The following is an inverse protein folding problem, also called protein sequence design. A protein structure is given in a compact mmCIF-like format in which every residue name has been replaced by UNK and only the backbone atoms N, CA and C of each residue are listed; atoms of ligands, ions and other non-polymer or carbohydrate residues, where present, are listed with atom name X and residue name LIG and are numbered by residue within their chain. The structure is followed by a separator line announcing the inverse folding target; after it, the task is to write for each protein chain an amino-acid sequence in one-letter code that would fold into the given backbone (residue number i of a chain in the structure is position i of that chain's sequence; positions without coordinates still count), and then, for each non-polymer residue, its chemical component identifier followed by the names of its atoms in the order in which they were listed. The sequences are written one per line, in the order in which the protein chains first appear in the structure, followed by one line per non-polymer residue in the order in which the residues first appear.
data_IF_230259147636
#
_entry.id   IF_230259147636
#
_cell.length_a   1.000
_cell.length_b   1.000
_cell.length_c   1.000
_cell.angle_alpha   90.00
_cell.angle_beta   90.00
_cell.angle_gamma   90.00
#
_symmetry.space_group_name_H-M   'P 1'
#
loop_
_entity.id
_entity.type
_entity.pdbx_description
1 polymer ?
#
# COMPACT_ATOMS: atom_id res chain seq x y z
N UNK A 1 22.46 19.81 24.17
CA UNK A 1 21.28 20.48 24.20
C UNK A 1 20.62 21.24 23.32
N UNK A 2 20.97 21.75 22.92
CA UNK A 2 20.24 23.04 21.63
C UNK A 2 20.46 22.86 20.37
N UNK A 3 21.33 21.52 20.14
CA UNK A 3 20.88 21.32 18.41
C UNK A 3 19.89 20.58 18.54
N UNK A 4 19.84 19.46 19.43
CA UNK A 4 18.47 18.52 18.89
C UNK A 4 17.24 19.06 19.30
N UNK A 5 16.84 19.57 19.71
CA UNK A 5 15.71 20.45 19.29
C UNK A 5 15.62 21.62 18.45
N UNK A 6 16.25 21.87 17.53
CA UNK A 6 16.37 22.18 16.18
C UNK A 6 16.22 21.41 14.99
N UNK A 7 17.07 20.11 15.28
CA UNK A 7 16.75 19.07 14.23
C UNK A 7 15.23 18.00 14.54
N UNK A 8 15.04 18.05 15.47
CA UNK A 8 13.70 17.43 15.60
C UNK A 8 12.49 18.66 15.28
N UNK A 9 12.23 19.75 15.51
CA UNK A 9 11.77 21.09 15.14
C UNK A 9 11.59 20.67 13.34
N UNK A 10 12.95 20.99 12.66
CA UNK A 10 12.98 21.05 11.05
C UNK A 10 12.14 19.61 10.67
N UNK A 11 12.58 18.98 11.03
CA UNK A 11 11.82 17.06 10.83
C UNK A 11 10.43 17.09 10.85
N UNK A 12 9.73 17.73 11.91
CA UNK A 12 8.78 17.96 12.32
C UNK A 12 7.85 18.49 11.11
N UNK A 13 8.35 20.15 10.93
CA UNK A 13 8.14 20.90 10.06
C UNK A 13 8.19 20.71 8.14
N UNK A 14 9.12 19.08 8.10
CA UNK A 14 9.20 18.61 6.89
C UNK A 14 8.16 18.03 7.02
N UNK A 15 7.66 16.90 8.09
CA UNK A 15 7.14 16.15 7.82
C UNK A 15 5.44 16.95 7.67
N UNK A 16 4.95 17.84 8.49
CA UNK A 16 4.01 17.75 8.35
C UNK A 16 3.81 19.41 7.26
N UNK A 17 4.77 19.09 6.16
CA UNK A 17 4.51 19.78 5.01
C UNK A 17 4.31 18.61 3.56
N UNK A 18 5.21 17.66 4.16
CA UNK A 18 4.75 16.18 3.14
C UNK A 18 3.52 15.56 3.64
N UNK A 19 2.55 15.33 4.76
CA UNK A 19 1.01 15.34 4.67
C UNK A 19 0.33 16.00 4.54
N UNK A 20 0.50 17.28 4.10
CA UNK A 20 0.21 18.27 4.14
C UNK A 20 -0.18 18.47 2.16
N UNK A 21 1.17 17.82 1.10
CA UNK A 21 1.14 17.69 -0.06
C UNK A 21 0.66 16.08 -0.38
N UNK A 22 0.69 15.44 0.72
CA UNK A 22 0.10 13.85 0.09
C UNK A 22 -1.55 14.31 0.45
N UNK A 23 -1.94 15.03 1.17
CA UNK A 23 -3.67 15.12 0.63
C UNK A 23 -4.04 15.67 -0.05
N UNK A 24 -3.26 16.88 -0.71
CA UNK A 24 -3.45 16.86 -1.81
C UNK A 24 -3.84 16.27 -3.04
N UNK A 25 -2.11 15.29 -3.05
CA UNK A 25 -2.36 14.31 -4.08
C UNK A 25 -3.56 13.34 -3.57
N UNK A 26 -3.68 12.96 -2.67
CA UNK A 26 -4.83 12.03 -1.92
C UNK A 26 -6.13 12.51 -2.79
N UNK A 27 -6.42 13.74 -2.93
CA UNK A 27 -7.47 14.49 -3.45
C UNK A 27 -7.42 14.15 -4.72
N UNK A 28 -6.53 15.03 -5.42
CA UNK A 28 -6.18 14.75 -6.95
C UNK A 28 -6.59 13.03 -7.40
N UNK A 29 -6.17 12.07 -6.38
CA UNK A 29 -6.55 10.43 -7.13
C UNK A 29 -8.00 10.54 -6.59
N UNK A 30 -8.33 10.69 -5.16
CA UNK A 30 -9.76 10.76 -5.45
C UNK A 30 -10.62 11.55 -6.42
N UNK A 31 -10.35 12.66 -7.09
CA UNK A 31 -11.51 13.27 -8.29
C UNK A 31 -10.78 12.86 -9.73
N UNK A 32 -9.66 12.22 -9.87
CA UNK A 32 -9.01 11.65 -11.09
C UNK A 32 -9.75 10.35 -10.73
N UNK A 33 -9.73 9.22 -9.86
CA UNK A 33 -10.34 8.02 -10.41
C UNK A 33 -11.32 7.92 -9.52
N UNK A 34 -12.19 8.45 -8.93
CA UNK A 34 -13.36 8.22 -8.53
C UNK A 34 -14.38 7.31 -8.38
N UNK A 35 -15.03 7.18 -9.86
CA UNK A 35 -15.50 6.18 -10.39
C UNK A 35 -14.62 4.60 -9.96
N UNK A 36 -13.24 4.58 -10.33
CA UNK A 36 -12.70 3.20 -10.02
C UNK A 36 -12.46 2.99 -8.58
N UNK A 37 -12.25 3.81 -7.71
CA UNK A 37 -12.84 4.02 -6.49
C UNK A 37 -14.03 3.77 -5.88
N UNK A 38 -15.25 3.82 -6.38
CA UNK A 38 -16.51 3.28 -6.20
C UNK A 38 -16.27 1.90 -6.14
N UNK A 39 -15.64 1.53 -7.24
CA UNK A 39 -15.57 0.38 -7.55
C UNK A 39 -14.88 -0.85 -6.48
N UNK A 40 -13.68 0.02 -6.32
CA UNK A 40 -12.93 -0.97 -5.16
C UNK A 40 -13.65 -0.45 -3.93
N UNK A 41 -14.58 0.52 -3.73
CA UNK A 41 -15.14 0.27 -2.27
C UNK A 41 -16.27 -0.62 -2.29
N UNK A 42 -17.00 -1.37 -3.48
CA UNK A 42 -17.97 -1.81 -3.94
C UNK A 42 -17.20 -3.39 -3.46
N UNK A 43 -15.77 -3.55 -3.97
CA UNK A 43 -15.38 -4.85 -3.75
C UNK A 43 -14.92 -5.03 -2.51
N UNK A 44 -13.94 -4.22 -1.87
CA UNK A 44 -13.05 -4.15 -0.82
C UNK A 44 -14.25 -3.87 0.54
N UNK A 45 -15.56 -3.06 0.69
CA UNK A 45 -15.68 -2.69 1.76
C UNK A 45 -15.24 -1.23 2.22
N UNK A 46 -14.41 -0.87 1.47
CA UNK A 46 -13.27 0.52 1.94
C UNK A 46 -12.80 0.94 0.98
N UNK A 47 -12.49 2.69 1.48
CA UNK A 47 -11.54 3.44 0.32
C UNK A 47 -10.47 3.30 0.88
N UNK A 48 -9.58 3.35 -0.38
CA UNK A 48 -7.94 3.66 -0.50
C UNK A 48 -7.44 4.48 -1.79
N UNK A 49 -6.25 5.42 -1.15
CA UNK A 49 -5.96 6.12 -2.51
C UNK A 49 -4.68 5.41 -2.77
N UNK A 50 -4.40 4.49 -2.68
CA UNK A 50 -3.12 3.55 -3.04
C UNK A 50 -3.51 2.96 -4.33
N UNK A 51 -3.18 4.19 -5.55
CA UNK A 51 -2.95 3.91 -6.96
C UNK A 51 -1.83 3.65 -7.41
N UNK A 52 -0.96 2.78 -7.95
CA UNK A 52 0.22 2.33 -8.92
C UNK A 52 -0.13 2.38 -10.28
N UNK A 53 0.54 3.19 -10.97
CA UNK A 53 0.43 2.79 -12.76
C UNK A 53 1.46 1.48 -12.83
N UNK A 54 1.30 0.42 -13.67
CA UNK A 54 1.42 -0.82 -13.79
C UNK A 54 2.17 -0.40 -15.44
N UNK A 55 2.78 -1.57 -15.77
CA UNK A 55 3.75 -1.52 -16.97
C UNK A 55 2.84 -1.67 -18.36
N UNK A 56 3.36 -2.07 -19.42
CA UNK A 56 2.04 -1.12 -20.19
C UNK A 56 2.60 -3.29 -21.05
N UNK A 57 1.61 -4.02 -20.70
CA UNK A 57 1.46 -5.34 -21.75
C UNK A 57 1.06 -4.50 -23.00
N UNK A 58 2.17 -4.98 -24.15
CA UNK A 58 1.53 -4.82 -25.00
C UNK A 58 1.14 -3.58 -25.67
N UNK A 59 1.62 -2.30 -24.91
CA UNK A 59 1.32 -1.25 -25.19
C UNK A 59 -0.35 -0.73 -24.76
N UNK A 60 -0.59 -1.49 -23.73
CA UNK A 60 -1.73 -1.00 -22.98
C UNK A 60 -1.45 -0.40 -20.79
N UNK A 61 -1.70 0.50 -21.09
CA UNK A 61 -1.99 0.94 -19.55
C UNK A 61 -2.72 0.13 -18.84
N UNK A 62 -1.74 -0.03 -17.75
CA UNK A 62 -3.21 -0.85 -16.12
C UNK A 62 -2.32 0.28 -15.57
N UNK A 63 -3.48 0.15 -14.22
CA UNK A 63 -3.46 0.48 -12.79
C UNK A 63 -4.21 -0.22 -12.01
N UNK A 64 -3.41 -0.05 -10.87
CA UNK A 64 -3.72 -1.21 -9.62
C UNK A 64 -4.42 0.43 -8.58
N UNK A 65 -5.72 -0.29 -8.25
CA UNK A 65 -6.06 0.20 -6.73
C UNK A 65 -6.50 -0.82 -5.89
N UNK A 66 -5.61 -0.70 -4.80
CA UNK A 66 -4.88 -1.73 -4.12
C UNK A 66 -4.98 -1.48 -2.19
N UNK A 67 -5.40 -2.04 -1.65
CA UNK A 67 -4.93 -2.23 -0.50
C UNK A 67 -4.32 -3.22 0.17
N UNK A 68 -3.75 -3.40 1.13
CA UNK A 68 -2.60 -4.93 1.82
C UNK A 68 -2.39 -4.71 2.84
N UNK A 69 -2.22 -5.99 3.40
CA UNK A 69 -1.51 -6.33 4.80
C UNK A 69 -0.49 -7.10 4.55
N UNK A 70 0.44 -6.81 5.59
CA UNK A 70 2.11 -7.83 5.62
C UNK A 70 2.09 -8.35 6.84
N UNK A 71 2.20 -9.57 6.89
CA UNK A 71 2.86 -10.16 7.94
C UNK A 71 4.14 -10.92 7.76
N UNK A 72 5.17 -10.23 7.59
CA UNK A 72 6.55 -10.74 7.25
C UNK A 72 7.16 -11.87 8.08
N UNK A 73 6.37 -12.33 9.21
CA UNK A 73 7.11 -13.59 9.60
C UNK A 73 6.48 -14.67 10.00
N UNK A 74 6.95 -15.68 9.79
CA UNK A 74 5.73 -16.98 10.25
C UNK A 74 5.21 -16.98 11.86
N UNK A 75 4.18 -17.00 11.44
CA UNK A 75 3.20 -17.44 12.97
C UNK A 75 2.20 -17.99 12.64
N UNK A 76 1.36 -19.33 13.28
CA UNK A 76 0.84 -20.46 12.67
C UNK A 76 -0.78 -19.46 13.34
N UNK A 77 -0.53 -18.37 14.34
CA UNK A 77 -1.54 -17.55 14.75
C UNK A 77 -2.16 -16.49 13.90
N UNK A 78 -1.05 -15.65 12.97
CA UNK A 78 -1.42 -14.93 12.46
C UNK A 78 -2.30 -14.98 11.12
N UNK A 79 -2.77 -13.97 10.85
CA UNK A 79 -4.08 -13.62 10.05
C UNK A 79 -3.93 -14.44 8.17
N UNK A 80 -2.80 -13.90 7.62
CA UNK A 80 -2.91 -14.77 6.45
C UNK A 80 -2.48 -16.43 6.55
N UNK A 81 -1.58 -16.64 7.59
CA UNK A 81 -1.61 -18.33 7.43
C UNK A 81 -3.08 -18.65 8.08
N UNK A 82 -3.84 -18.13 9.04
CA UNK A 82 -4.55 -18.82 9.73
C UNK A 82 -5.90 -18.69 8.05
N UNK A 83 -6.20 -17.42 7.75
CA UNK A 83 -6.94 -17.56 6.50
C UNK A 83 -6.64 -18.39 5.29
N UNK A 84 -4.77 -19.14 4.77
CA UNK A 84 -4.56 -19.57 4.19
C UNK A 84 -4.24 -20.65 4.16
N UNK A 85 -4.08 -21.56 5.51
CA UNK A 85 -3.88 -22.62 5.72
C UNK A 85 -4.88 -24.08 5.26
N UNK A 86 -6.17 -23.83 4.77
CA UNK A 86 -7.40 -24.91 4.51
C UNK A 86 -6.84 -24.65 3.16
N UNK A 87 -6.42 -24.05 2.24
CA UNK A 87 -6.32 -23.85 0.68
C UNK A 87 -5.03 -24.18 0.33
N UNK A 88 -3.57 -23.96 1.24
CA UNK A 88 -2.08 -24.21 0.88
C UNK A 88 -1.63 -25.64 2.04
N UNK A 89 -0.81 -26.24 1.85
CA UNK A 89 -0.04 -26.51 2.96
C UNK A 89 1.54 -25.72 3.73
N UNK A 90 1.04 -24.88 4.36
CA UNK A 90 1.10 -24.06 5.34
C UNK A 90 2.49 -24.86 6.09
N UNK A 91 3.61 -23.66 6.56
CA UNK A 91 4.67 -24.40 7.20
C UNK A 91 5.25 -22.63 7.09
N UNK A 92 6.73 -23.42 8.51
CA UNK A 92 7.32 -22.25 8.83
C UNK A 92 8.32 -21.51 7.58
N UNK A 93 8.55 -22.97 6.76
CA UNK A 93 9.39 -22.22 5.15
C UNK A 93 8.34 -21.80 4.24
N UNK A 94 7.16 -22.42 4.32
CA UNK A 94 6.15 -22.06 3.10
C UNK A 94 5.37 -21.29 3.91
N UNK A 95 4.72 -19.78 3.43
CA UNK A 95 3.65 -19.24 4.14
C UNK A 95 3.40 -18.03 3.16
N UNK A 96 2.20 -17.27 3.36
CA UNK A 96 1.57 -16.30 3.22
C UNK A 96 2.62 -14.88 3.91
N UNK A 97 3.09 -14.16 3.09
CA UNK A 97 3.65 -13.03 3.79
C UNK A 97 2.98 -11.45 3.84
N UNK A 98 2.55 -11.43 2.64
CA UNK A 98 1.45 -10.39 1.99
C UNK A 98 0.59 -10.51 0.88
N UNK A 99 -0.35 -10.07 1.41
CA UNK A 99 -1.69 -10.10 0.92
C UNK A 99 -2.21 -8.83 0.20
N UNK A 100 -2.16 -8.59 -0.90
CA UNK A 100 -2.98 -6.91 -2.01
C UNK A 100 -4.73 -7.70 -2.49
N UNK A 101 -5.48 -6.59 -2.00
CA UNK A 101 -6.73 -6.87 -2.78
C UNK A 101 -6.93 -5.40 -3.43
N UNK A 102 -7.99 -5.55 -4.10
CA UNK A 102 -8.40 -4.35 -4.84
C UNK A 102 -9.03 -4.46 -6.68
N UNK A 103 -8.73 -3.71 -7.45
CA UNK A 103 -8.90 -3.95 -8.33
C UNK A 103 -7.77 -3.61 -9.67
N UNK A 104 -8.06 -4.55 -10.94
CA UNK A 104 -6.61 -4.39 -12.30
C UNK A 104 -7.09 -3.61 -13.32
N UNK A 105 -7.50 -2.34 -13.62
CA UNK A 105 -7.79 -1.72 -14.55
C UNK A 105 -6.62 -1.64 -15.53
N UNK A 106 -7.79 -1.59 -17.12
CA UNK A 106 -7.12 -2.17 -17.96
C UNK A 106 -7.61 -1.14 -18.73
N UNK A 107 -6.90 -0.19 -19.73
CA UNK A 107 -7.48 1.11 -20.50
C UNK A 107 -7.04 0.16 -21.77
N UNK A 108 -8.46 0.69 -22.83
CA UNK A 108 -7.94 0.37 -24.38
C UNK A 108 -8.25 -1.36 -24.15
N UNK A 109 -8.52 -1.89 -23.43
CA UNK A 109 -8.05 -3.52 -23.70
C UNK A 109 -9.15 -4.45 -22.72
N UNK A 110 -9.02 -5.46 -23.03
CA UNK A 110 -9.57 -6.63 -21.99
C UNK A 110 -8.40 -7.52 -20.88
N UNK A 111 -9.30 -7.83 -19.93
CA UNK A 111 -7.91 -8.12 -18.43
C UNK A 111 -7.60 -9.20 -19.14
N UNK A 112 -6.58 -9.95 -19.32
CA UNK A 112 -6.30 -11.60 -19.61
C UNK A 112 -6.98 -12.45 -19.02
N UNK A 113 -7.00 -12.04 -18.10
CA UNK A 113 -8.34 -13.20 -17.29
C UNK A 113 -9.62 -12.48 -16.53
N UNK A 114 -10.80 -12.73 -16.69
CA UNK A 114 -11.58 -11.79 -15.77
C UNK A 114 -12.11 -12.85 -14.46
N UNK A 115 -11.50 -14.29 -14.33
CA UNK A 115 -12.05 -15.18 -13.40
C UNK A 115 -10.76 -16.17 -13.83
N UNK A 116 -10.50 -16.45 -12.33
CA UNK A 116 -9.66 -17.35 -12.72
C UNK A 116 -8.38 -17.38 -10.48
N UNK A 117 -7.35 -18.51 -10.77
CA UNK A 117 -6.19 -18.04 -10.25
C UNK A 117 -5.03 -18.35 -11.24
N UNK A 118 -4.16 -17.25 -11.02
CA UNK A 118 -3.02 -17.51 -11.29
C UNK A 118 -1.48 -18.04 -10.71
N UNK A 119 -0.71 -18.35 -11.13
CA UNK A 119 0.54 -18.98 -9.97
C UNK A 119 1.71 -17.93 -10.80
N UNK A 120 2.28 -17.40 -10.34
CA UNK A 120 3.74 -16.86 -10.19
C UNK A 120 4.71 -16.95 -9.53
N UNK A 121 5.53 -17.75 -9.30
CA UNK A 121 6.45 -17.75 -8.67
C UNK A 121 5.91 -17.69 -7.46
N UNK A 122 6.36 -16.74 -6.83
CA UNK A 122 5.81 -16.86 -4.76
C UNK A 122 4.26 -16.37 -4.96
N UNK A 123 3.98 -15.67 -6.37
CA UNK A 123 2.55 -15.08 -6.11
C UNK A 123 1.31 -15.79 -6.51
N UNK A 124 0.56 -16.07 -5.75
CA UNK A 124 -1.11 -16.26 -6.48
C UNK A 124 -2.25 -15.24 -6.58
N UNK A 125 -2.29 -15.28 -7.56
CA UNK A 125 -3.17 -13.74 -8.70
C UNK A 125 -4.60 -14.49 -8.38
N UNK A 126 -5.60 -13.98 -7.95
CA UNK A 126 -7.07 -14.53 -7.82
C UNK A 126 -7.95 -13.58 -8.67
N UNK A 127 -8.56 -13.25 -9.73
CA UNK A 127 -9.48 -12.77 -10.27
C UNK A 127 -11.08 -13.11 -10.35
N UNK A 128 -11.87 -12.17 -9.96
CA UNK A 128 -12.87 -12.75 -9.62
C UNK A 128 -14.34 -11.96 -10.16
N UNK A 129 -14.10 -11.61 -11.60
CA UNK A 129 -15.20 -10.72 -12.23
C UNK A 129 -14.27 -9.31 -12.95
N UNK A 130 -15.18 -9.00 -13.68
CA UNK A 130 -15.11 -7.64 -14.29
C UNK A 130 -16.14 -6.78 -14.45
N UNK A 131 -15.75 -5.29 -14.10
CA UNK A 131 -16.50 -3.88 -14.60
C UNK A 131 -16.38 -3.42 -15.56
N UNK A 132 -16.96 -2.74 -16.40
CA UNK A 132 -16.76 -1.46 -17.44
C UNK A 132 -17.33 -0.91 -17.17
N UNK A 133 -16.39 0.76 -17.41
CA UNK A 133 -16.47 1.68 -16.98
C UNK A 133 -16.12 2.34 -18.30
N UNK A 134 -16.90 3.58 -18.63
CA UNK A 134 -16.66 4.40 -20.24
C UNK A 134 -16.41 5.74 -19.80
N UNK A 135 -15.13 5.99 -19.72
CA UNK A 135 -14.05 7.25 -19.46
C UNK A 135 -13.91 8.24 -20.24
N UNK A 136 -14.32 9.14 -20.05
CA UNK A 136 -14.14 10.66 -21.04
C UNK A 136 -12.70 10.91 -20.99
N UNK A 137 -11.68 10.30 -20.39
CA UNK A 137 -10.78 10.65 -20.49
C UNK A 137 -9.69 9.35 -20.67
N UNK A 138 -10.16 8.46 -20.21
CA UNK A 138 -9.29 7.50 -20.33
C UNK A 138 -10.06 6.45 -21.51
N UNK A 139 -11.52 6.36 -22.21
CA UNK A 139 -11.94 5.68 -22.97
C UNK A 139 -12.45 4.45 -22.11
N UNK A 140 -12.49 3.29 -23.03
CA UNK A 140 -13.34 2.41 -22.24
C UNK A 140 -12.26 1.26 -21.38
N UNK A 141 -12.53 1.21 -20.00
CA UNK A 141 -11.40 0.84 -18.90
C UNK A 141 -12.31 -0.64 -18.55
N UNK A 142 -11.82 -1.30 -18.27
CA UNK A 142 -12.06 -2.64 -17.73
C UNK A 142 -11.40 -3.09 -16.14
N UNK A 143 -12.02 -2.95 -15.59
CA UNK A 143 -11.72 -3.06 -14.28
C UNK A 143 -11.79 -4.89 -13.22
N UNK A 144 -10.79 -5.51 -13.24
CA UNK A 144 -10.78 -6.94 -12.88
C UNK A 144 -10.63 -6.57 -11.34
N UNK A 145 -11.33 -7.89 -10.75
CA UNK A 145 -11.40 -7.72 -8.98
C UNK A 145 -10.28 -9.08 -8.90
N UNK A 146 -9.20 -8.36 -8.33
CA UNK A 146 -7.99 -8.79 -8.01
C UNK A 146 -7.38 -8.82 -6.76
N UNK A 147 -6.94 -10.58 -6.35
CA UNK A 147 -6.48 -10.19 -5.15
C UNK A 147 -5.10 -11.57 -5.03
N UNK A 148 -4.16 -11.18 -4.19
CA UNK A 148 -3.09 -11.46 -4.75
C UNK A 148 -1.90 -11.86 -3.70
N UNK A 149 -1.76 -12.59 -3.57
CA UNK A 149 -1.36 -13.62 -2.04
C UNK A 149 0.63 -14.07 -2.31
N UNK A 150 1.43 -13.13 -2.04
CA UNK A 150 2.65 -13.64 -1.86
C UNK A 150 3.09 -14.61 -0.83
N UNK A 151 4.08 -15.35 -1.12
CA UNK A 151 4.25 -16.33 -0.17
C UNK A 151 5.94 -15.91 0.04
N UNK A 152 6.15 -16.63 1.20
CA UNK A 152 7.60 -16.70 1.58
C UNK A 152 8.59 -17.25 0.52
N UNK A 153 7.91 -18.40 -0.04
CA UNK A 153 8.84 -19.63 -1.85
C UNK A 153 8.07 -19.63 -2.59
N UNK A 154 8.18 -20.47 -3.54
CA UNK A 154 7.28 -20.31 -5.16
C UNK A 154 6.28 -21.78 -4.47
N UNK A 155 5.26 -21.09 -5.14
CA UNK A 155 3.67 -21.55 -4.97
C UNK A 155 4.29 -22.83 -5.68
N UNK A 156 4.41 -24.18 -5.59
CA UNK A 156 4.56 -25.00 -6.30
C UNK A 156 3.42 -26.62 -6.68
N UNK A 157 2.78 -26.20 -7.64
CA UNK A 157 1.55 -26.94 -8.26
C UNK A 157 0.28 -25.82 -8.90
N UNK A 158 -0.63 -26.71 -9.00
CA UNK A 158 -1.75 -25.91 -9.51
C UNK A 158 -2.52 -25.62 -7.98
N UNK A 159 -2.78 -24.67 -8.33
CA UNK A 159 -4.08 -24.42 -7.08
C UNK A 159 -5.09 -24.63 -7.07
N UNK A 160 -5.52 -26.15 -6.39
CA UNK A 160 -7.28 -26.38 -6.49
C UNK A 160 -8.01 -26.11 -6.07
N UNK A 161 -8.45 -24.86 -5.54
CA UNK A 161 -9.40 -24.13 -4.34
C UNK A 161 -10.28 -23.52 -5.66
N UNK A 162 -11.08 -23.41 -5.13
CA UNK A 162 -12.30 -22.25 -6.15
C UNK A 162 -11.76 -20.75 -6.09
N UNK A 163 -11.66 -20.70 -7.33
CA UNK A 163 -11.41 -19.07 -6.80
C UNK A 163 -12.14 -18.09 -6.27
N UNK A 164 -13.61 -18.27 -6.10
CA UNK A 164 -14.29 -17.19 -5.43
C UNK A 164 -13.96 -17.49 -3.72
N UNK A 165 -13.90 -18.90 -3.62
CA UNK A 165 -13.33 -19.03 -2.07
C UNK A 165 -12.10 -18.44 -1.66
N UNK A 166 -11.38 -18.47 -2.37
CA UNK A 166 -10.21 -17.66 -2.75
C UNK A 166 -9.83 -16.12 -2.16
N UNK A 167 -10.93 -15.59 -3.30
CA UNK A 167 -11.19 -14.47 -2.95
C UNK A 167 -11.51 -14.07 -2.03
N UNK A 168 -12.57 -14.87 -1.41
CA UNK A 168 -13.56 -14.23 -0.16
C UNK A 168 -12.74 -14.21 1.17
N UNK A 169 -11.86 -15.17 1.21
CA UNK A 169 -10.86 -15.44 2.05
C UNK A 169 -10.02 -14.06 2.60
N UNK A 170 -9.38 -13.51 1.24
CA UNK A 170 -8.41 -12.47 0.85
C UNK A 170 -9.34 -11.48 1.55
N UNK A 171 -10.35 -10.84 0.84
CA UNK A 171 -11.07 -9.94 1.66
C UNK A 171 -11.57 -10.48 2.57
N UNK A 172 -12.03 -11.39 3.70
CA UNK A 172 -12.29 -11.11 4.86
C UNK A 172 -11.18 -10.65 5.50
N UNK A 173 -10.07 -11.41 5.66
CA UNK A 173 -8.82 -11.15 6.11
C UNK A 173 -8.39 -9.71 6.36
N UNK A 174 -8.39 -8.66 5.16
CA UNK A 174 -8.45 -7.31 4.63
C UNK A 174 -9.36 -6.55 5.96
N UNK A 175 -10.69 -6.76 5.53
CA UNK A 175 -11.74 -6.17 6.53
C UNK A 175 -11.60 -7.16 8.14
N UNK A 176 -11.10 -8.02 8.43
CA UNK A 176 -11.07 -8.19 9.53
C UNK A 176 -9.40 -7.39 10.24
N UNK A 177 -8.68 -7.19 9.43
CA UNK A 177 -7.22 -6.65 9.85
C UNK A 177 -7.93 -5.06 10.38
N UNK A 178 -8.20 -4.51 9.13
CA UNK A 178 -8.73 -3.29 9.31
C UNK A 178 -9.97 -2.66 10.78
N UNK A 179 -11.06 -4.19 10.91
CA UNK A 179 -11.86 -3.56 11.80
C UNK A 179 -10.98 -3.92 13.05
N UNK A 180 -10.48 -4.88 12.86
CA UNK A 180 -9.32 -4.80 14.41
C UNK A 180 -8.53 -3.35 14.90
N UNK A 181 -7.85 -2.78 13.87
CA UNK A 181 -6.58 -1.89 14.26
C UNK A 181 -7.84 -0.66 13.71
N UNK A 182 -9.23 -0.52 13.96
CA UNK A 182 -10.08 0.96 13.74
C UNK A 182 -9.04 2.09 14.28
N UNK A 183 -8.78 2.04 16.04
CA UNK A 183 -8.69 3.08 16.29
C UNK A 183 -6.95 3.89 15.70
N UNK A 184 -6.64 2.77 15.65
CA UNK A 184 -4.72 3.15 14.24
C UNK A 184 -5.51 3.79 13.11
N UNK A 185 -6.02 2.99 12.94
CA UNK A 185 -6.80 3.80 11.86
C UNK A 185 -7.17 4.94 11.54
N UNK A 186 -8.08 5.14 12.39
CA UNK A 186 -8.86 6.71 12.96
C UNK A 186 -7.69 7.82 13.70
N UNK A 187 -6.72 7.39 13.92
CA UNK A 187 -5.53 7.93 13.88
C UNK A 187 -4.65 8.56 12.68
N UNK A 188 -4.38 7.17 11.90
CA UNK A 188 -3.72 7.82 10.92
C UNK A 188 -4.80 8.45 10.01
N UNK A 189 -6.00 8.38 9.65
CA UNK A 189 -6.96 9.58 8.90
C UNK A 189 -7.05 10.94 9.44
N UNK A 190 -6.84 10.84 10.78
CA UNK A 190 -6.97 12.42 11.80
C UNK A 190 -5.59 13.06 11.13
N UNK A 191 -4.80 12.26 11.61
CA UNK A 191 -3.17 12.76 10.97
C UNK A 191 -2.73 13.49 9.65
N UNK A 192 -3.47 12.12 8.69
CA UNK A 192 -3.24 12.41 7.09
C UNK A 192 -4.14 12.83 6.37
N UNK A 193 -5.14 12.85 6.38
CA UNK A 193 -6.67 13.07 6.02
C UNK A 193 -7.22 12.32 5.29
N UNK A 194 -6.73 11.10 4.59
CA UNK A 194 -7.12 9.78 3.85
C UNK A 194 -6.47 8.79 4.70
N UNK A 195 -7.33 7.59 3.81
CA UNK A 195 -6.92 5.88 4.54
C UNK A 195 -6.04 5.64 4.03
N UNK A 196 -5.36 4.14 4.96
CA UNK A 196 -4.20 3.87 4.93
C UNK A 196 -4.44 3.35 3.83
N UNK A 197 -3.57 2.77 2.92
CA UNK A 197 -3.49 2.08 1.96
C UNK A 197 -2.61 0.38 2.12
N UNK A 198 -2.16 0.13 3.37
CA UNK A 198 -1.40 -0.90 4.04
C UNK A 198 -1.13 -0.92 5.58
N UNK A 199 -0.97 -2.13 6.15
CA UNK A 199 -1.16 -2.44 7.51
C UNK A 199 0.29 -3.69 7.41
N UNK A 200 0.92 -3.21 7.91
CA UNK A 200 2.25 -4.39 8.15
C UNK A 200 2.06 -4.27 9.71
N UNK A 201 2.35 -5.90 10.08
CA UNK A 201 2.20 -6.31 11.37
C UNK A 201 3.56 -7.58 11.67
N UNK A 202 4.09 -6.52 12.53
CA UNK A 202 5.66 -6.92 12.88
C UNK A 202 5.47 -7.48 14.22
N UNK A 203 4.79 -8.63 14.83
CA UNK A 203 5.37 -8.57 16.86
C UNK A 203 4.18 -7.86 17.38
N UNK A 204 4.91 -6.57 17.91
CA UNK A 204 4.22 -5.68 18.71
C UNK A 204 3.98 -4.31 17.71
N UNK A 205 4.60 -4.36 16.63
CA UNK A 205 4.43 -3.35 16.25
C UNK A 205 3.23 -3.32 14.96
N UNK A 206 2.33 -2.20 14.80
CA UNK A 206 1.69 -2.13 13.35
C UNK A 206 1.80 -1.04 12.84
N UNK A 207 2.42 -1.04 12.09
CA UNK A 207 2.34 0.08 10.59
C UNK A 207 1.47 0.46 10.08
N UNK A 208 0.96 1.35 9.89
CA UNK A 208 -0.05 2.12 8.73
C UNK A 208 0.28 2.69 7.88
N UNK A 209 0.19 2.58 6.76
CA UNK A 209 1.07 3.64 5.43
C UNK A 209 0.16 3.42 4.16
N UNK A 210 0.51 4.65 3.48
CA UNK A 210 0.22 4.55 2.18
C UNK A 210 1.24 5.03 1.26
N UNK A 211 1.55 3.98 0.25
CA UNK A 211 2.35 4.57 -0.46
C UNK A 211 1.85 5.04 -1.96
N UNK A 212 2.63 6.09 -2.40
CA UNK A 212 2.22 7.38 -3.32
C UNK A 212 3.38 7.14 -4.55
N UNK A 213 2.74 6.76 -6.13
CA UNK A 213 3.67 6.76 -6.83
C UNK A 213 3.71 8.43 -7.43
N UNK A 214 4.75 9.06 -7.11
CA UNK A 214 5.12 10.48 -7.19
C UNK A 214 5.11 10.67 -8.95
N UNK A 215 5.05 9.42 -10.58
CA UNK A 215 4.77 9.81 -11.31
C UNK A 215 3.15 10.51 -11.32
N UNK A 216 2.68 10.47 -10.77
CA UNK A 216 1.22 11.06 -10.75
C UNK A 216 0.61 12.11 -10.00
N UNK A 217 1.56 12.80 -9.65
CA UNK A 217 1.71 14.42 -9.23
C UNK A 217 2.88 14.67 -9.44
N UNK A 218 3.27 15.83 -10.16
CA UNK A 218 4.36 16.38 -10.23
C UNK A 218 4.63 17.59 -9.32
N UNK A 219 3.66 18.08 -8.33
CA UNK A 219 3.86 18.88 -7.66
C UNK A 219 4.58 18.47 -6.34
N UNK A 220 4.12 16.79 -5.84
CA UNK A 220 4.44 16.69 -4.70
C UNK A 220 5.87 16.06 -5.44
N UNK A 221 6.17 15.68 -6.39
CA UNK A 221 7.36 15.05 -6.78
C UNK A 221 8.54 16.69 -6.81
N UNK A 222 8.21 17.26 -7.64
CA UNK A 222 9.00 18.44 -7.14
C UNK A 222 9.10 19.30 -6.12
N UNK A 223 8.49 19.05 -4.84
CA UNK A 223 8.48 19.16 -3.66
C UNK A 223 9.59 18.88 -3.35
N UNK A 224 9.41 17.50 -3.43
CA UNK A 224 10.71 16.33 -2.59
C UNK A 224 11.44 16.51 -3.35
N UNK A 225 11.43 16.90 -4.22
CA UNK A 225 12.91 17.15 -5.26
C UNK A 225 13.88 18.37 -4.84
N UNK A 226 13.17 19.47 -4.15
CA UNK A 226 13.49 20.96 -4.16
C UNK A 226 14.17 20.74 -2.58
N UNK A 227 13.37 19.97 -1.52
CA UNK A 227 13.64 20.08 0.16
C UNK A 227 14.86 18.98 0.22
N UNK A 228 14.92 17.68 -0.62
CA UNK A 228 16.06 16.88 -0.66
C UNK A 228 17.29 17.10 -1.19
N UNK A 229 17.26 17.90 -2.24
CA UNK A 229 18.24 18.47 -3.47
C UNK A 229 19.42 18.35 -2.59
N UNK A 230 19.95 18.18 -1.85
CA UNK A 230 21.17 18.79 -0.71
C UNK A 230 21.38 17.47 0.11
N UNK A 231 20.41 17.03 0.04
CA UNK A 231 21.12 15.06 0.31
C UNK A 231 20.90 14.01 -0.47
N UNK A 232 19.98 14.11 -1.42
CA UNK A 232 19.74 13.35 -2.39
C UNK A 232 20.12 14.27 -3.68
N UNK A 233 21.33 14.06 -4.32
CA UNK A 233 21.68 15.32 -5.09
C UNK A 233 21.39 14.28 -6.85
N UNK A 234 20.79 15.17 -7.55
CA UNK A 234 20.20 14.13 -9.37
C UNK A 234 19.91 13.08 -9.37
N UNK A 235 19.06 12.68 -8.38
CA UNK A 235 18.32 11.93 -8.21
C UNK A 235 16.63 12.20 -8.02
N UNK A 236 16.04 11.41 -9.10
CA UNK A 236 14.26 11.82 -9.25
C UNK A 236 13.67 11.04 -8.06
N UNK A 237 12.90 11.31 -7.22
CA UNK A 237 11.51 10.74 -6.11
C UNK A 237 10.72 9.78 -6.65
N UNK A 238 10.88 9.18 -7.00
CA UNK A 238 9.83 7.80 -7.41
C UNK A 238 8.78 7.73 -6.77
N UNK A 239 8.58 7.35 -6.06
CA UNK A 239 7.89 6.83 -4.57
C UNK A 239 7.78 7.56 -3.16
N UNK A 240 6.63 7.84 -2.58
CA UNK A 240 6.54 8.45 -1.39
C UNK A 240 5.47 7.35 -0.24
N UNK A 241 6.04 6.56 0.63
CA UNK A 241 5.37 6.25 1.61
C UNK A 241 5.36 7.30 2.72
N UNK A 242 3.96 7.08 3.42
CA UNK A 242 3.75 8.24 4.56
C UNK A 242 2.96 7.04 5.38
N UNK A 243 2.98 6.98 6.67
CA UNK A 243 2.71 6.36 8.11
C UNK A 243 2.95 6.19 9.56
N UNK A 244 2.15 5.62 10.23
CA UNK A 244 2.48 5.73 11.40
C UNK A 244 2.88 4.18 12.07
N UNK A 245 3.74 3.80 12.67
CA UNK A 245 4.08 2.49 13.21
C UNK A 245 4.06 3.39 14.82
N UNK A 246 3.20 2.15 15.12
CA UNK A 246 2.84 1.93 16.44
C UNK A 246 3.38 1.06 17.46
N UNK A 247 3.59 0.54 18.75
CA UNK A 247 3.98 -0.41 19.43
C UNK A 247 5.44 -0.89 20.13
N UNK A 248 6.48 0.63 19.70
CA UNK A 248 7.80 0.46 20.28
C UNK A 248 7.37 2.10 20.70
N UNK A 249 8.69 2.42 21.82
CA UNK A 249 8.67 3.71 21.69
C UNK A 249 9.57 4.25 19.93
N UNK A 250 8.56 5.32 20.00
CA UNK A 250 9.49 6.26 18.37
C UNK A 250 10.61 7.38 18.97
N UNK A 251 11.77 7.03 18.26
CA UNK A 251 12.59 7.72 18.26
C UNK A 251 12.59 8.39 16.97
N UNK A 252 13.43 10.17 16.75
CA UNK A 252 13.54 10.70 15.70
C UNK A 252 14.67 9.77 14.53
N UNK A 253 13.70 9.74 13.22
CA UNK A 253 14.84 8.75 12.77
C UNK A 253 15.17 10.00 11.34
N UNK A 254 16.19 10.17 11.09
CA UNK A 254 16.82 10.76 9.36
C UNK A 254 17.68 9.83 9.29
N UNK A 255 17.70 9.62 7.82
CA UNK A 255 18.32 7.98 7.22
C UNK A 255 18.37 8.02 6.25
N UNK A 256 19.32 7.69 4.97
CA UNK A 256 19.61 7.75 3.69
C UNK A 256 19.90 6.43 3.24
N UNK A 257 19.60 5.58 2.51
CA UNK A 257 20.69 3.81 2.20
C UNK A 257 20.78 4.54 0.91
N UNK A 258 22.44 4.61 0.52
CA UNK A 258 22.32 4.60 -0.98
C UNK A 258 22.33 3.86 -2.05
N UNK A 259 21.93 2.20 -1.23
CA UNK A 259 22.39 0.99 -2.05
C UNK A 259 20.78 0.70 -2.33
N UNK A 260 19.97 1.28 -1.63
CA UNK A 260 18.64 1.48 -1.49
C UNK A 260 17.88 2.46 -2.76
N UNK A 261 18.59 3.43 -2.49
CA UNK A 261 18.34 4.99 -3.12
C UNK A 261 17.28 5.23 -2.08
N UNK A 262 16.93 4.57 -0.56
CA UNK A 262 15.68 5.14 -0.04
C UNK A 262 16.18 6.64 1.27
N UNK A 263 15.35 7.26 1.58
CA UNK A 263 15.89 8.29 2.21
C UNK A 263 14.18 8.20 3.45
N UNK A 264 14.91 7.98 4.91
CA UNK A 264 13.31 7.60 5.76
C UNK A 264 13.59 8.84 6.52
N UNK A 265 12.41 9.46 6.79
CA UNK A 265 12.31 10.27 7.87
C UNK A 265 11.45 10.12 9.12
N UNK A 266 10.97 10.00 10.13
CA UNK A 266 10.49 10.03 11.33
C UNK A 266 10.78 10.78 12.41
N UNK A 267 9.76 11.20 13.08
CA UNK A 267 9.61 12.07 14.15
C UNK A 267 8.31 11.38 15.22
N UNK A 268 8.81 11.33 16.39
CA UNK A 268 7.59 10.99 17.68
C UNK A 268 6.53 11.67 17.33
N UNK A 269 4.79 10.84 17.54
CA UNK A 269 3.82 11.88 17.16
C UNK A 269 3.39 10.91 17.91
N UNK A 270 2.21 11.64 18.74
CA UNK A 270 1.10 11.59 19.94
C UNK A 270 0.24 11.27 19.06
N UNK A 271 -0.42 10.04 19.31
CA UNK A 271 -2.10 9.82 19.10
C UNK A 271 -3.25 9.48 19.89
N UNK A 272 -4.41 9.25 19.21
CA UNK A 272 -5.35 8.47 20.75
C UNK A 272 -4.57 6.88 21.17
N UNK A 273 -4.14 6.02 20.43
CA UNK A 273 -3.55 4.97 20.81
C UNK A 273 -2.47 4.92 21.20
N UNK A 274 -1.63 5.32 21.24
CA UNK A 274 -0.68 6.06 21.94
C UNK A 274 0.60 6.69 21.63
N UNK A 275 1.59 6.50 21.74
CA UNK A 275 2.87 7.58 20.89
C UNK A 275 3.29 6.32 20.01
N UNK A 276 3.49 7.23 18.67
CA UNK A 276 3.80 6.31 17.22
C UNK A 276 4.75 7.08 16.62
N UNK A 277 5.71 6.40 15.86
CA UNK A 277 6.45 7.00 14.45
C UNK A 277 5.40 7.59 13.96
N UNK A 278 5.27 9.00 13.02
CA UNK A 278 4.72 9.78 12.10
C UNK A 278 6.37 9.46 11.84
N UNK A 279 6.42 8.89 10.26
CA UNK A 279 7.19 8.50 9.43
C UNK A 279 6.84 8.65 7.57
N UNK A 280 7.56 8.77 6.99
CA UNK A 280 7.96 9.50 5.60
C UNK A 280 9.13 8.55 5.52
N UNK A 281 8.92 7.69 3.66
CA UNK A 281 9.93 6.87 3.24
C UNK A 281 9.73 7.37 1.67
N UNK A 282 10.95 7.89 1.42
CA UNK A 282 11.41 8.12 0.19
C UNK A 282 12.10 7.51 -0.92
N UNK A 283 11.79 6.89 -2.12
CA UNK A 283 12.61 6.12 -3.06
C UNK A 283 12.80 7.12 -4.09
N UNK A 284 14.39 6.64 -4.19
CA UNK A 284 14.72 7.60 -5.64
C UNK A 284 14.70 6.66 -6.96
N UNK A 285 14.92 7.28 -8.31
CA UNK A 285 15.93 6.89 -9.39
C UNK A 285 17.46 6.92 -9.54
#
# INVERSE_FOLDING_TARGET
MAQSGNEEQIIREIMNALSGSARYMADEIRSTFSRYVDIYRGVSGFETQQVSLGTVENSKRIFLIQSSVTEPNYDSGNYLVNAFKGFFSIDENFYPTYLMGGIECYMQSSPSEPTGIKVGGSMVSIYNGVENVEDKDMGQVVCAKKASIRFSDNVNGEVTANPSDLFKAALDVLNNVRGKFNNMRDDFVNTYGFEPGDITLTGNEVMLSTLFDLNMSSTMRDYIQRVFSSIVPGQTPELVGLGLLCGAQPDLVFSYDDAERILVLGHPHKVSSGDCLKYSIIKYM
#
